data_IF_237167687315
#
_entry.id   IF_237167687315
#
_cell.length_a   1.000
_cell.length_b   1.000
_cell.length_c   1.000
_cell.angle_alpha   90.00
_cell.angle_beta   90.00
_cell.angle_gamma   90.00
#
_symmetry.space_group_name_H-M   'P 1'
#
loop_
_entity.id
_entity.type
_entity.pdbx_description
1 polymer ?
#
# COMPACT_ATOMS: atom_id res chain seq x y z
N UNK A 1 -17.74 -8.71 -2.79
CA UNK A 1 -16.57 -8.58 -1.60
C UNK A 1 -16.07 -7.73 -1.86
N UNK A 2 -14.98 -6.92 -0.73
CA UNK A 2 -14.06 -6.05 -1.16
C UNK A 2 -12.83 -6.81 -0.41
N UNK A 3 -11.68 -6.07 -1.67
CA UNK A 3 -10.48 -6.35 -0.72
C UNK A 3 -9.64 -4.77 -0.63
N UNK A 4 -8.46 -5.37 0.29
CA UNK A 4 -7.85 -4.15 0.43
C UNK A 4 -6.79 -4.69 0.33
N UNK A 5 -6.07 -3.82 -0.54
CA UNK A 5 -4.27 -4.28 -1.52
C UNK A 5 -3.91 -3.22 -0.84
N UNK A 6 -2.27 -3.79 0.10
CA UNK A 6 -1.22 -3.16 0.42
C UNK A 6 0.17 -3.74 -0.37
N UNK A 7 0.95 -2.36 -0.96
CA UNK A 7 1.91 -2.79 -1.37
C UNK A 7 3.15 -1.87 -1.20
N UNK A 8 4.21 -2.48 -0.42
CA UNK A 8 5.73 -1.13 -0.06
C UNK A 8 6.57 -2.32 -0.35
N UNK A 9 6.91 -2.82 -1.76
CA UNK A 9 7.86 -3.48 -2.16
C UNK A 9 9.50 -2.91 -2.24
N UNK A 10 9.16 -1.58 -2.49
CA UNK A 10 11.02 -0.76 -2.83
C UNK A 10 10.32 1.01 -2.65
N UNK A 11 9.99 1.77 -3.24
CA UNK A 11 9.79 2.91 -2.76
C UNK A 11 8.62 3.97 -3.01
N UNK A 12 7.51 2.89 -3.12
CA UNK A 12 6.32 3.85 -3.25
C UNK A 12 5.11 3.01 -1.88
N UNK A 13 4.55 3.75 -1.45
CA UNK A 13 3.38 2.83 -0.37
C UNK A 13 2.45 3.03 -1.52
N UNK A 14 1.25 2.20 -1.24
CA UNK A 14 0.61 2.04 -2.43
C UNK A 14 -0.63 1.20 -1.58
N UNK A 15 -1.86 1.54 -1.88
CA UNK A 15 -3.12 0.62 -0.72
C UNK A 15 -4.26 1.25 -1.68
N UNK A 16 -4.73 0.24 -2.68
CA UNK A 16 -5.99 -0.07 -3.16
C UNK A 16 -7.10 -0.77 -2.52
N UNK A 17 -8.11 -0.41 -2.70
CA UNK A 17 -9.44 -0.77 -1.97
C UNK A 17 -10.37 -1.28 -3.81
N UNK A 18 -10.41 -2.80 -3.48
CA UNK A 18 -11.13 -3.57 -5.50
C UNK A 18 -12.57 -4.08 -4.72
N UNK A 19 -13.40 -4.18 -5.74
CA UNK A 19 -14.87 -4.49 -5.13
C UNK A 19 -14.78 -6.22 -6.61
N UNK A 20 -14.87 -7.03 -5.93
CA UNK A 20 -15.66 -8.18 -6.84
C UNK A 20 -16.70 -8.23 -6.67
N UNK A 21 -17.42 -8.30 -8.36
CA UNK A 21 -19.07 -8.80 -7.90
C UNK A 21 -18.97 -9.00 -9.63
N UNK A 22 -19.93 -10.07 -9.49
CA UNK A 22 -20.18 -10.96 -10.27
C UNK A 22 -19.13 -11.07 -11.73
N UNK A 23 -18.36 -11.76 -10.75
CA UNK A 23 -17.26 -11.98 -11.77
C UNK A 23 -16.34 -10.65 -12.24
N UNK A 24 -16.46 -9.74 -11.68
CA UNK A 24 -16.03 -8.63 -12.36
C UNK A 24 -15.18 -7.74 -10.89
N UNK A 25 -13.96 -7.13 -11.74
CA UNK A 25 -13.22 -6.60 -10.72
C UNK A 25 -12.91 -5.00 -11.03
N UNK A 26 -13.47 -4.48 -9.58
CA UNK A 26 -13.54 -2.50 -9.58
C UNK A 26 -12.69 -2.07 -8.89
N UNK A 27 -11.94 -1.11 -9.30
CA UNK A 27 -10.83 -0.67 -8.63
C UNK A 27 -11.87 0.66 -7.96
N UNK A 28 -11.76 0.90 -6.70
CA UNK A 28 -12.46 1.60 -6.05
C UNK A 28 -11.87 2.63 -5.59
N UNK A 29 -10.90 2.31 -5.58
CA UNK A 29 -9.38 3.95 -5.10
C UNK A 29 -8.16 2.85 -5.18
N UNK A 30 -7.46 4.09 -5.17
CA UNK A 30 -5.28 3.41 -5.43
C UNK A 30 -4.90 4.88 -5.36
N UNK A 31 -4.56 4.44 -3.67
CA UNK A 31 -3.78 5.55 -3.69
C UNK A 31 -2.33 5.38 -3.75
N UNK A 32 -1.33 6.26 -3.98
CA UNK A 32 -0.03 6.08 -4.04
C UNK A 32 0.73 7.15 -3.29
N UNK A 33 1.68 6.78 -2.53
CA UNK A 33 2.74 7.59 -2.04
C UNK A 33 4.07 7.55 -2.13
N UNK A 34 4.72 7.68 -3.51
CA UNK A 34 6.14 7.84 -4.23
C UNK A 34 6.80 8.63 -3.19
N UNK A 35 8.33 7.80 -3.01
CA UNK A 35 9.59 8.27 -2.20
C UNK A 35 10.68 8.47 -3.10
N UNK A 36 10.90 8.63 -4.36
CA UNK A 36 11.35 9.13 -5.30
C UNK A 36 12.24 10.03 -5.09
N UNK A 37 11.70 10.95 -4.88
CA UNK A 37 12.63 12.58 -4.17
C UNK A 37 13.33 12.74 -3.16
N UNK A 38 13.30 11.12 -2.19
CA UNK A 38 13.40 11.36 -1.35
C UNK A 38 14.92 10.44 -1.40
N UNK A 39 14.75 9.31 -2.10
CA UNK A 39 15.91 8.64 -2.50
C UNK A 39 17.01 9.09 -3.89
N UNK A 40 16.57 9.99 -4.68
CA UNK A 40 17.41 10.85 -5.50
C UNK A 40 18.42 11.43 -5.53
N UNK A 41 18.71 12.05 -4.13
CA UNK A 41 19.82 12.43 -3.68
C UNK A 41 20.84 11.26 -3.51
N UNK A 42 20.43 9.98 -3.24
CA UNK A 42 21.58 9.02 -3.03
C UNK A 42 21.89 8.02 -4.52
N UNK A 43 21.29 8.22 -5.40
CA UNK A 43 21.09 7.73 -6.61
C UNK A 43 20.64 6.61 -6.86
N UNK A 44 19.98 6.26 -5.44
CA UNK A 44 19.03 4.98 -5.84
C UNK A 44 18.27 4.54 -4.31
N UNK A 45 17.92 3.45 -4.14
CA UNK A 45 16.41 3.51 -3.31
C UNK A 45 17.46 2.56 -1.89
N UNK A 46 17.55 3.47 -1.01
CA UNK A 46 17.76 3.25 0.42
C UNK A 46 16.88 2.24 1.41
N UNK A 47 17.78 1.17 1.56
CA UNK A 47 16.49 0.23 2.27
C UNK A 47 15.91 0.71 3.20
N UNK A 48 16.67 0.96 4.29
CA UNK A 48 16.02 1.49 5.55
C UNK A 48 15.15 2.85 5.85
N UNK A 49 15.60 3.94 4.63
CA UNK A 49 14.90 5.07 4.83
C UNK A 49 13.60 4.98 3.94
N UNK A 50 13.81 3.73 2.71
CA UNK A 50 12.31 2.81 2.27
C UNK A 50 11.38 2.35 3.19
N UNK A 51 12.37 1.78 4.42
CA UNK A 51 11.04 1.49 5.27
C UNK A 51 10.57 2.03 6.65
N UNK A 52 11.35 2.84 6.51
CA UNK A 52 10.83 4.21 7.37
C UNK A 52 9.92 4.87 6.95
N UNK A 53 10.23 5.60 6.20
CA UNK A 53 8.62 6.10 4.94
C UNK A 53 7.74 5.55 5.10
N UNK A 54 7.61 3.91 4.52
CA UNK A 54 6.51 3.32 4.63
C UNK A 54 5.83 3.00 6.00
N UNK A 55 6.37 3.06 6.57
CA UNK A 55 6.07 2.95 8.31
C UNK A 55 4.74 4.57 8.35
N UNK A 56 5.74 5.64 7.78
CA UNK A 56 4.88 7.05 7.97
C UNK A 56 3.59 7.01 7.29
N UNK A 57 3.81 6.48 5.99
CA UNK A 57 2.86 6.98 5.11
C UNK A 57 1.82 5.86 4.96
N UNK A 58 1.83 4.67 5.27
CA UNK A 58 0.67 3.51 5.74
C UNK A 58 -0.56 4.36 5.93
N UNK A 59 -0.38 4.56 6.91
CA UNK A 59 -1.89 4.92 7.86
C UNK A 59 -2.74 6.29 6.91
N UNK A 60 -1.90 7.27 7.02
CA UNK A 60 -2.69 8.71 5.89
C UNK A 60 -3.01 7.65 4.49
N UNK A 61 -1.99 6.86 3.60
CA UNK A 61 -2.69 6.21 2.37
C UNK A 61 -3.60 5.15 2.49
N UNK A 62 -3.61 4.37 3.51
CA UNK A 62 -4.71 3.44 4.13
C UNK A 62 -6.05 4.78 4.32
N UNK A 63 -6.16 5.98 5.16
CA UNK A 63 -7.25 6.60 5.22
C UNK A 63 -7.54 6.89 4.01
N UNK A 64 -6.80 7.43 3.18
CA UNK A 64 -7.52 8.10 1.67
C UNK A 64 -7.94 6.99 0.82
N UNK A 65 -7.81 5.65 0.92
CA UNK A 65 -7.88 4.66 0.26
C UNK A 65 -8.99 4.57 0.57
N UNK A 66 -9.75 4.29 2.02
CA UNK A 66 -10.93 3.98 2.32
C UNK A 66 -11.77 5.48 1.85
N UNK A 67 -12.04 6.53 1.98
CA UNK A 67 -11.87 7.44 2.12
C UNK A 67 -12.39 7.90 0.45
N UNK A 68 -11.44 7.46 -0.43
CA UNK A 68 -12.06 7.53 -1.78
C UNK A 68 -12.99 6.55 -2.44
N UNK A 69 -13.00 5.09 -1.80
CA UNK A 69 -14.00 4.00 -1.69
C UNK A 69 -14.97 4.35 -0.83
N UNK A 70 -15.12 5.15 -0.29
CA UNK A 70 -16.69 5.19 0.46
C UNK A 70 -17.19 4.37 0.89
N UNK A 71 -16.04 3.55 1.96
CA UNK A 71 -16.23 2.72 2.54
C UNK A 71 -15.47 2.48 3.99
N UNK A 72 -15.38 1.71 4.52
CA UNK A 72 -14.44 1.40 6.41
C UNK A 72 -13.94 0.22 6.44
N UNK A 73 -13.43 0.40 7.18
CA UNK A 73 -12.39 -1.17 7.89
C UNK A 73 -13.64 -2.53 8.05
N UNK A 74 -15.11 -2.24 8.36
CA UNK A 74 -15.64 -3.37 9.12
C UNK A 74 -16.38 -3.67 7.77
N UNK A 75 -16.25 -2.98 6.08
CA UNK A 75 -17.14 -3.55 5.03
C UNK A 75 -15.68 -3.89 4.49
N UNK A 76 -14.36 -4.22 4.70
CA UNK A 76 -13.27 -5.41 4.30
C UNK A 76 -13.60 -6.68 4.28
N UNK A 77 -13.17 -7.46 3.14
CA UNK A 77 -13.84 -9.08 4.00
C UNK A 77 -12.07 -9.61 3.54
N UNK A 78 -11.05 -8.77 2.75
CA UNK A 78 -9.87 -9.65 2.56
C UNK A 78 -8.74 -8.49 2.52
N UNK A 79 -7.74 -8.93 3.05
CA UNK A 79 -6.65 -7.95 2.41
C UNK A 79 -5.47 -8.92 2.12
N UNK A 80 -5.14 -8.17 1.25
CA UNK A 80 -4.01 -8.98 0.66
C UNK A 80 -2.58 -7.79 0.83
N UNK A 81 -1.30 -8.23 1.28
CA UNK A 81 -0.49 -8.05 1.04
C UNK A 81 1.00 -7.82 0.39
N UNK A 82 1.93 -7.70 -0.44
CA UNK A 82 2.74 -7.66 -1.13
C UNK A 82 3.48 -8.37 -0.21
N UNK A 83 4.26 -10.04 -0.77
CA UNK A 83 5.10 -10.34 0.03
C UNK A 83 6.64 -10.49 -0.49
N UNK A 84 6.78 -10.18 -2.11
CA UNK A 84 8.18 -10.51 -3.05
C UNK A 84 7.37 -10.75 -4.23
N UNK A 85 8.51 -9.87 -5.51
CA UNK A 85 9.75 -9.62 -4.59
C UNK A 85 9.56 -8.76 -4.21
N UNK A 86 10.77 -8.06 -3.72
CA UNK A 86 11.09 -6.63 -2.66
C UNK A 86 12.13 -6.14 -2.19
N UNK A 87 12.37 -5.27 -1.36
CA UNK A 87 13.01 -4.66 0.06
C UNK A 87 12.64 -5.43 0.77
N UNK A 88 13.69 -6.55 1.23
CA UNK A 88 12.68 -6.99 2.84
C UNK A 88 12.34 -6.52 3.85
N UNK A 89 13.12 -5.71 4.24
CA UNK A 89 12.14 -4.85 5.69
C UNK A 89 11.73 -3.40 5.08
N UNK A 90 11.37 -3.53 3.86
CA UNK A 90 9.99 -2.57 3.64
C UNK A 90 8.38 -3.45 3.18
N UNK A 91 9.26 -4.95 2.83
CA UNK A 91 7.74 -5.64 2.65
C UNK A 91 7.42 -5.52 4.10
N UNK A 92 8.06 -6.03 5.23
CA UNK A 92 7.69 -6.30 6.51
C UNK A 92 6.70 -5.23 6.55
N UNK A 93 7.02 -3.72 6.49
CA UNK A 93 6.38 -2.65 6.73
C UNK A 93 4.87 -2.72 6.28
N UNK A 94 4.78 -3.26 5.09
CA UNK A 94 3.12 -3.64 4.55
C UNK A 94 2.07 -4.75 5.35
N UNK A 95 3.15 -5.76 5.31
CA UNK A 95 3.06 -7.15 6.13
C UNK A 95 2.17 -7.25 7.44
N UNK A 96 3.07 -6.04 8.16
CA UNK A 96 2.96 -5.70 9.45
C UNK A 96 1.71 -5.04 9.71
N UNK A 97 1.81 -4.51 8.70
CA UNK A 97 0.67 -3.29 9.08
C UNK A 97 -0.53 -3.95 8.60
N UNK A 98 -0.88 -4.77 7.77
CA UNK A 98 -1.85 -5.75 6.98
C UNK A 98 -2.83 -6.65 8.43
#
# INVERSE_FOLDING_TARGET
MLILGIETSCDETSIAVLEIKNNKISVLSNIVSSQIKIHAPFGGVVPSLAAREHEKNLSPVFEKALKKAKTDMAQINLIAATTGPGLEIALWKGINFA
#
